data_IF_182028336255
#
_entry.id   IF_182028336255
#
_cell.length_a   1.000
_cell.length_b   1.000
_cell.length_c   1.000
_cell.angle_alpha   90.00
_cell.angle_beta   90.00
_cell.angle_gamma   90.00
#
_symmetry.space_group_name_H-M   'P 1'
#
loop_
_entity.id
_entity.type
_entity.pdbx_description
1 polymer ?
#
# COMPACT_ATOMS: atom_id res chain seq x y z
N UNK A 1 -1.52 13.71 -5.91
CA UNK A 1 -0.99 12.02 -5.72
C UNK A 1 -0.66 10.84 -6.92
N UNK A 2 0.08 10.62 -6.94
CA UNK A 2 0.14 9.34 -8.34
C UNK A 2 -0.53 7.91 -7.76
N UNK A 3 -1.26 7.05 -8.43
CA UNK A 3 -0.81 5.93 -8.16
C UNK A 3 -0.04 4.85 -9.26
N UNK A 4 0.93 4.12 -8.54
CA UNK A 4 1.46 3.39 -9.36
C UNK A 4 1.21 1.76 -9.86
N UNK A 5 1.24 1.51 -10.82
CA UNK A 5 0.22 0.10 -11.04
C UNK A 5 1.57 -0.64 -10.49
N UNK A 6 1.39 -1.85 -10.03
CA UNK A 6 2.11 -2.85 -10.17
C UNK A 6 1.32 -4.39 -10.43
N UNK A 7 2.24 -5.28 -10.27
CA UNK A 7 2.05 -6.28 -10.82
C UNK A 7 2.38 -7.42 -9.41
N UNK A 8 0.78 -8.00 -9.28
CA UNK A 8 0.28 -8.68 -7.91
C UNK A 8 -0.86 -9.08 -8.11
N UNK A 9 -0.48 -10.04 -7.42
CA UNK A 9 -2.07 -11.40 -7.54
C UNK A 9 -3.54 -10.44 -6.82
N UNK A 10 -3.14 -9.45 -5.95
CA UNK A 10 -3.88 -8.57 -5.44
C UNK A 10 -3.94 -7.23 -5.06
N UNK A 11 -2.62 -6.45 -5.41
CA UNK A 11 -2.26 -5.28 -5.22
C UNK A 11 -2.70 -4.86 -6.58
N UNK A 12 -3.83 -3.63 -6.82
CA UNK A 12 -3.49 -3.17 -8.12
C UNK A 12 -2.63 -2.23 -8.79
N UNK A 13 -2.79 -1.26 -7.22
CA UNK A 13 -1.57 -0.12 -7.27
C UNK A 13 -1.30 0.61 -6.11
N UNK A 14 -0.14 1.61 -6.23
CA UNK A 14 -0.05 1.91 -4.92
C UNK A 14 0.74 3.12 -5.03
N UNK A 15 0.51 4.22 -4.00
CA UNK A 15 0.74 5.62 -3.99
C UNK A 15 1.27 6.00 -2.59
N UNK A 16 2.12 7.51 -2.35
CA UNK A 16 2.45 7.63 -1.06
C UNK A 16 2.31 9.03 -1.46
N UNK A 17 1.70 9.80 -0.03
CA UNK A 17 2.25 11.28 0.44
C UNK A 17 1.99 11.44 1.33
N UNK A 18 3.01 12.32 1.84
CA UNK A 18 2.02 13.24 3.02
C UNK A 18 2.29 11.51 4.23
N UNK A 19 3.53 11.19 4.80
CA UNK A 19 3.18 9.50 5.13
C UNK A 19 1.82 9.10 5.22
N UNK A 20 1.14 8.86 4.10
CA UNK A 20 0.27 8.19 3.81
C UNK A 20 0.03 7.11 2.67
N UNK A 21 -0.07 5.78 3.08
CA UNK A 21 0.60 4.87 1.51
C UNK A 21 -0.97 4.36 1.60
N UNK A 22 -1.53 4.71 0.04
CA UNK A 22 -2.69 4.64 -0.64
C UNK A 22 -1.96 3.19 -1.25
N UNK A 23 -3.09 2.14 -0.96
CA UNK A 23 -3.14 0.70 -1.93
C UNK A 23 -4.76 0.37 -2.60
N UNK A 24 -4.66 0.10 -3.96
CA UNK A 24 -5.96 -0.25 -4.55
C UNK A 24 -5.40 -1.78 -4.93
N UNK A 25 -6.35 -2.26 -4.34
CA UNK A 25 -6.85 -3.66 -4.22
C UNK A 25 -7.52 -4.31 -5.93
N UNK A 26 -7.38 -5.47 -5.71
CA UNK A 26 -7.61 -6.24 -7.55
C UNK A 26 -9.73 -5.92 -7.67
N UNK A 27 -9.64 -6.20 -6.20
CA UNK A 27 -11.21 -5.85 -6.19
C UNK A 27 -11.46 -4.66 -6.25
N UNK A 28 -11.26 -3.33 -6.59
CA UNK A 28 -11.69 -2.28 -7.15
C UNK A 28 -11.66 -1.55 -5.31
N UNK A 29 -11.35 -1.98 -4.01
CA UNK A 29 -11.62 -1.34 -2.84
C UNK A 29 -9.95 -0.62 -2.97
N UNK A 30 -9.94 0.55 -2.35
CA UNK A 30 -8.60 1.37 -2.28
C UNK A 30 -8.36 1.81 -0.64
N UNK A 31 -7.33 1.39 -0.07
CA UNK A 31 -7.30 1.95 1.49
C UNK A 31 -6.00 2.60 1.64
N UNK A 32 -6.35 3.63 3.02
CA UNK A 32 -5.13 4.53 2.94
C UNK A 32 -4.40 4.32 4.55
N UNK A 33 -3.53 4.18 4.80
CA UNK A 33 -2.65 3.74 6.31
C UNK A 33 -2.02 5.06 6.75
N UNK A 34 -2.24 5.15 7.38
CA UNK A 34 -1.54 6.56 7.97
C UNK A 34 -0.05 6.44 8.97
N UNK A 35 0.58 7.44 8.46
CA UNK A 35 1.60 7.77 9.73
C UNK A 35 2.51 6.53 9.00
N UNK A 36 2.54 6.17 7.45
CA UNK A 36 3.69 5.08 7.12
C UNK A 36 5.08 5.71 6.85
N UNK A 37 6.21 5.57 7.85
CA UNK A 37 7.78 5.71 7.14
C UNK A 37 7.56 5.90 5.23
N UNK A 38 8.72 6.84 5.12
CA UNK A 38 9.11 6.61 3.54
C UNK A 38 9.53 5.32 3.10
N UNK A 39 10.13 4.65 4.06
CA UNK A 39 10.90 3.27 4.18
C UNK A 39 10.18 1.84 3.78
N UNK A 40 8.92 2.37 4.38
CA UNK A 40 7.89 1.00 4.47
C UNK A 40 7.54 1.37 3.08
N UNK A 41 7.05 2.43 2.16
CA UNK A 41 6.48 2.86 1.01
C UNK A 41 7.32 2.22 -0.01
N UNK A 42 8.71 2.46 0.29
CA UNK A 42 10.28 2.07 -0.23
C UNK A 42 10.08 0.57 -0.58
N UNK A 43 9.54 0.12 0.79
CA UNK A 43 10.08 -1.58 0.75
C UNK A 43 9.15 -2.32 0.27
N UNK A 44 8.19 -1.62 0.41
CA UNK A 44 6.73 -2.53 -0.80
C UNK A 44 6.66 -2.71 -1.71
N UNK A 45 7.24 -1.47 -2.56
CA UNK A 45 7.39 -1.26 -3.93
C UNK A 45 8.36 -2.43 -4.42
N UNK A 46 9.59 -2.50 -3.72
CA UNK A 46 10.83 -3.04 -3.77
C UNK A 46 10.56 -4.56 -3.75
N UNK A 47 9.59 -5.15 -3.32
CA UNK A 47 9.46 -6.22 -2.39
C UNK A 47 9.45 -7.53 -3.44
N UNK A 48 9.36 -8.49 -3.71
CA UNK A 48 9.23 -9.54 -4.02
C UNK A 48 7.73 -10.23 -4.56
N UNK A 49 7.46 -9.86 -3.56
CA UNK A 49 5.86 -9.97 -3.09
C UNK A 49 4.94 -8.82 -2.65
N UNK A 50 4.76 -7.88 -3.40
CA UNK A 50 3.93 -6.57 -2.81
C UNK A 50 2.81 -7.11 -1.71
N UNK A 51 2.12 -8.02 -2.04
CA UNK A 51 0.81 -9.02 -1.03
C UNK A 51 1.60 -8.92 0.30
N UNK A 52 2.47 -9.84 0.15
CA UNK A 52 2.99 -10.19 0.95
C UNK A 52 3.78 -9.40 2.03
N UNK A 53 4.63 -8.26 1.87
CA UNK A 53 5.00 -7.10 1.98
C UNK A 53 3.99 -6.17 2.91
N UNK A 54 2.84 -6.05 2.08
CA UNK A 54 2.23 -5.46 2.68
C UNK A 54 1.16 -6.11 3.91
N UNK A 55 1.12 -7.25 3.70
CA UNK A 55 0.56 -8.53 5.19
C UNK A 55 1.42 -8.16 6.42
N UNK A 56 2.81 -8.70 5.89
CA UNK A 56 4.02 -8.44 7.15
C UNK A 56 4.20 -7.05 8.00
N UNK A 57 4.11 -5.91 7.10
CA UNK A 57 4.21 -4.69 7.47
C UNK A 57 3.93 -3.62 7.50
N UNK A 58 2.37 -3.95 6.95
CA UNK A 58 1.74 -2.89 7.38
C UNK A 58 0.02 -3.12 7.54
N UNK A 59 -0.15 -4.16 7.26
CA UNK A 59 -1.41 -4.39 7.54
C UNK A 59 -1.50 -4.78 9.31
N UNK A 60 -2.28 -4.55 10.05
CA UNK A 60 -1.89 -5.00 11.60
C UNK A 60 -1.24 -3.97 12.62
N UNK A 61 -0.49 -2.82 11.65
CA UNK A 61 0.26 -2.13 12.27
C UNK A 61 0.23 -0.81 12.26
N UNK A 62 -0.19 -0.29 10.67
CA UNK A 62 -0.89 1.01 10.93
C UNK A 62 -2.21 1.55 11.05
N UNK A 63 -3.01 2.42 11.35
CA UNK A 63 -4.03 2.78 11.47
C UNK A 63 -4.66 3.11 9.86
N UNK A 64 -5.94 2.58 9.56
CA UNK A 64 -6.23 2.49 7.90
C UNK A 64 -7.38 3.10 7.92
N UNK A 65 -7.96 3.40 7.15
CA UNK A 65 -9.43 3.68 6.68
C UNK A 65 -9.47 3.43 4.87
N UNK A 66 -10.82 2.56 5.02
CA UNK A 66 -10.98 2.56 3.60
C UNK A 66 -11.85 3.50 2.84
N UNK A 67 -11.00 4.43 1.39
CA UNK A 67 -11.45 5.53 1.20
C UNK A 67 -12.29 5.11 -0.22
N UNK A 68 -12.65 4.14 -1.04
CA UNK A 68 -13.39 3.67 -2.06
C UNK A 68 -13.46 2.22 -2.02
#
# INVERSE_FOLDING_TARGET
MRMTPVNSSNIYSIGYENNTLYVRFNSGSTYAYFNVPETIYRGLMSASSHGSYLARNVKGIYVYRKIN
#
